data_IF_392216887618
#
_entry.id   IF_392216887618
#
_cell.length_a   1.000
_cell.length_b   1.000
_cell.length_c   1.000
_cell.angle_alpha   90.00
_cell.angle_beta   90.00
_cell.angle_gamma   90.00
#
_symmetry.space_group_name_H-M   'P 1'
#
loop_
_entity.id
_entity.type
_entity.pdbx_description
1 polymer ?
#
# COMPACT_ATOMS: atom_id res chain seq x y z
N UNK A 1 -14.20 -16.66 9.27
CA UNK A 1 -14.87 -15.86 10.61
C UNK A 1 -14.58 -14.55 10.49
N UNK A 2 -15.98 -14.34 9.96
CA UNK A 2 -15.81 -12.72 10.05
C UNK A 2 -16.48 -11.88 11.56
N UNK A 3 -15.76 -11.47 12.01
CA UNK A 3 -16.06 -10.91 13.39
C UNK A 3 -16.89 -9.42 13.24
N UNK A 4 -18.13 -8.96 13.46
CA UNK A 4 -19.16 -8.38 13.53
C UNK A 4 -17.95 -7.17 13.49
N UNK A 5 -17.96 -5.90 12.65
CA UNK A 5 -17.57 -4.37 13.32
C UNK A 5 -18.26 -4.07 14.23
N UNK A 6 -17.82 -3.88 15.19
CA UNK A 6 -18.02 -3.10 16.33
C UNK A 6 -18.77 -1.68 16.16
N UNK A 7 -19.86 -1.33 16.56
CA UNK A 7 -20.88 -0.08 16.05
C UNK A 7 -19.57 1.24 15.91
N UNK A 8 -19.72 2.02 15.63
CA UNK A 8 -18.53 3.42 15.17
C UNK A 8 -18.83 4.19 16.97
N UNK A 9 -17.69 4.07 17.02
CA UNK A 9 -17.37 4.76 18.00
C UNK A 9 -17.68 6.13 18.20
N UNK A 10 -18.44 6.79 19.15
CA UNK A 10 -19.15 8.09 19.40
C UNK A 10 -17.98 8.63 20.02
N UNK A 11 -17.08 8.12 21.04
CA UNK A 11 -16.20 8.47 22.10
C UNK A 11 -15.10 7.45 22.70
N UNK A 12 -13.80 7.89 22.72
CA UNK A 12 -12.71 7.18 23.47
C UNK A 12 -12.55 7.25 24.55
N UNK A 13 -12.88 6.22 25.48
CA UNK A 13 -12.25 6.15 26.98
C UNK A 13 -11.26 5.11 27.25
N UNK A 14 -10.08 6.01 27.80
CA UNK A 14 -8.77 5.46 27.94
C UNK A 14 -8.85 5.62 29.76
N UNK A 15 -8.47 4.65 30.07
CA UNK A 15 -8.01 4.40 31.60
C UNK A 15 -6.53 4.20 31.67
N UNK A 16 -5.46 4.79 32.16
CA UNK A 16 -4.38 4.71 32.52
C UNK A 16 -3.60 3.33 33.41
N UNK A 17 -2.76 2.30 32.73
CA UNK A 17 -2.52 1.35 33.66
C UNK A 17 -3.52 0.62 34.09
N UNK A 18 -5.15 0.53 33.30
CA UNK A 18 -5.61 -0.25 34.06
C UNK A 18 -6.58 -1.05 32.25
N UNK A 19 -5.76 -2.47 32.23
CA UNK A 19 -5.89 -2.93 31.02
C UNK A 19 -7.32 -3.97 30.90
N UNK A 20 -7.74 -4.53 32.18
CA UNK A 20 -8.96 -5.20 32.06
C UNK A 20 -10.31 -4.09 31.61
N UNK A 21 -9.84 -2.82 32.13
CA UNK A 21 -10.88 -1.63 31.72
C UNK A 21 -11.14 -1.13 30.32
N UNK A 22 -9.47 -1.43 29.55
CA UNK A 22 -9.83 -0.65 28.27
C UNK A 22 -9.99 -2.31 26.80
N UNK A 23 -10.21 -3.33 27.36
CA UNK A 23 -10.39 -4.71 26.73
C UNK A 23 -11.71 -4.95 26.79
N UNK A 24 -12.51 -4.40 27.67
CA UNK A 24 -14.23 -4.14 27.35
C UNK A 24 -14.34 -3.78 26.17
N UNK A 25 -13.54 -2.67 25.79
CA UNK A 25 -13.81 -1.48 24.67
C UNK A 25 -13.16 -2.06 23.18
N UNK A 26 -12.98 -3.29 23.33
CA UNK A 26 -12.08 -4.04 22.36
C UNK A 26 -11.35 -3.19 21.28
N UNK A 27 -10.58 -2.53 21.66
CA UNK A 27 -9.63 -1.56 20.70
C UNK A 27 -8.86 -2.29 19.98
N UNK A 28 -8.64 -1.91 18.72
CA UNK A 28 -7.45 -2.35 18.00
C UNK A 28 -5.88 -2.68 18.20
N UNK A 29 -5.24 -3.77 17.90
CA UNK A 29 -4.06 -4.08 18.50
C UNK A 29 -3.44 -3.13 17.23
N UNK A 30 -1.77 -2.93 18.32
CA UNK A 30 -1.06 -2.09 17.62
C UNK A 30 -0.01 -2.80 16.61
N UNK A 31 -0.37 -3.93 16.04
CA UNK A 31 -0.28 -4.70 14.96
C UNK A 31 -0.23 -3.47 13.82
N UNK A 32 0.71 -3.09 12.86
CA UNK A 32 0.03 -3.19 11.18
C UNK A 32 0.39 -4.20 10.69
N UNK A 33 -0.78 -4.34 10.04
CA UNK A 33 -1.09 -5.52 8.36
C UNK A 33 -1.03 -4.77 7.26
N UNK A 34 -0.65 -4.84 6.42
CA UNK A 34 -0.41 -3.86 4.91
C UNK A 34 -0.73 -5.17 3.91
N UNK A 35 -0.13 -6.28 4.28
CA UNK A 35 -0.05 -7.28 3.50
C UNK A 35 -1.63 -7.91 3.20
N UNK A 36 -2.20 -8.46 1.98
CA UNK A 36 -3.24 -8.54 1.94
C UNK A 36 -3.72 -10.12 1.64
N UNK A 37 -2.67 -11.09 1.66
CA UNK A 37 -2.92 -12.56 1.74
C UNK A 37 -2.83 -13.16 3.40
N UNK A 38 -3.21 -13.84 3.69
CA UNK A 38 -2.94 -14.84 4.96
C UNK A 38 -2.44 -15.91 4.03
N UNK A 39 -1.95 -16.83 4.70
CA UNK A 39 -1.22 -18.18 4.47
C UNK A 39 -2.34 -19.20 3.55
N UNK A 40 -3.67 -19.05 3.86
CA UNK A 40 -4.53 -19.77 3.87
C UNK A 40 -5.72 -18.97 2.79
N UNK A 41 -6.21 -17.66 2.61
CA UNK A 41 -6.67 -16.97 2.13
C UNK A 41 -6.02 -16.85 0.76
N UNK A 42 -4.75 -17.28 0.41
CA UNK A 42 -3.63 -16.24 -0.36
C UNK A 42 -4.27 -17.06 -1.40
N UNK A 43 -4.49 -18.76 -1.65
CA UNK A 43 -5.39 -18.75 -2.56
C UNK A 43 -6.29 -18.93 -3.11
N UNK A 44 -7.42 -18.90 -2.24
CA UNK A 44 -8.74 -18.56 -2.65
C UNK A 44 -9.42 -17.07 -3.12
N UNK A 45 -8.67 -15.85 -2.64
CA UNK A 45 -8.61 -14.67 -2.93
C UNK A 45 -7.85 -14.66 -3.80
N UNK A 46 -6.66 -14.70 -4.11
CA UNK A 46 -5.80 -14.63 -5.44
C UNK A 46 -6.44 -15.19 -6.57
N UNK A 47 -6.98 -16.64 -6.23
CA UNK A 47 -8.19 -16.88 -7.31
C UNK A 47 -8.98 -15.76 -7.90
N UNK A 48 -9.82 -15.86 -6.85
CA UNK A 48 -11.22 -14.92 -7.14
C UNK A 48 -10.66 -13.37 -7.80
N UNK A 49 -9.63 -12.78 -7.41
CA UNK A 49 -8.98 -11.63 -8.05
C UNK A 49 -8.83 -12.09 -9.62
N UNK A 50 -7.52 -12.94 -9.88
CA UNK A 50 -7.25 -13.50 -11.25
C UNK A 50 -8.60 -13.46 -11.90
N UNK A 51 -9.43 -14.18 -11.58
CA UNK A 51 -10.65 -14.35 -12.20
C UNK A 51 -11.88 -13.23 -12.57
N UNK A 52 -11.55 -12.48 -11.85
CA UNK A 52 -11.92 -10.87 -12.26
C UNK A 52 -11.87 -10.19 -13.51
N UNK A 53 -10.71 -10.60 -14.29
CA UNK A 53 -10.24 -10.22 -15.47
C UNK A 53 -11.02 -11.23 -16.32
N UNK A 54 -11.52 -10.39 -17.45
CA UNK A 54 -12.60 -11.08 -18.35
C UNK A 54 -11.82 -12.08 -19.56
N UNK A 55 -10.40 -11.56 -19.44
CA UNK A 55 -9.40 -13.16 -20.06
C UNK A 55 -9.32 -14.32 -19.52
N UNK A 56 -9.19 -14.34 -17.97
CA UNK A 56 -9.44 -15.65 -17.39
C UNK A 56 -10.65 -16.28 -17.20
N UNK A 57 -11.93 -15.51 -17.34
CA UNK A 57 -13.16 -15.99 -17.61
C UNK A 57 -13.25 -16.37 -18.47
N UNK A 58 -13.13 -15.74 -19.88
CA UNK A 58 -13.16 -16.26 -21.04
C UNK A 58 -12.55 -17.83 -21.09
N UNK A 59 -11.36 -17.98 -20.86
CA UNK A 59 -10.42 -19.22 -20.79
C UNK A 59 -11.20 -20.48 -19.71
N UNK A 60 -11.38 -19.82 -18.97
CA UNK A 60 -12.51 -20.79 -18.06
C UNK A 60 -13.43 -21.44 -19.12
N UNK A 61 -14.46 -20.36 -19.36
CA UNK A 61 -15.55 -20.72 -20.23
C UNK A 61 -15.37 -21.41 -21.53
N UNK A 62 -13.92 -21.13 -21.99
CA UNK A 62 -14.00 -22.35 -23.55
C UNK A 62 -13.17 -23.59 -22.70
N UNK A 63 -12.63 -23.66 -21.90
CA UNK A 63 -12.20 -25.00 -21.00
C UNK A 63 -13.74 -25.43 -20.56
N UNK A 64 -15.25 -25.11 -19.67
CA UNK A 64 -15.67 -25.90 -19.54
C UNK A 64 -16.33 -26.57 -20.71
N UNK A 65 -16.28 -25.44 -22.38
CA UNK A 65 -17.14 -25.62 -23.53
C UNK A 65 -16.50 -27.16 -23.98
N UNK A 66 -14.80 -27.29 -23.88
CA UNK A 66 -14.50 -28.32 -24.53
C UNK A 66 -14.19 -29.64 -23.33
N UNK A 67 -14.49 -29.67 -22.48
CA UNK A 67 -15.28 -30.59 -21.41
C UNK A 67 -16.40 -31.27 -21.94
N UNK A 68 -17.19 -30.86 -22.97
CA UNK A 68 -18.20 -31.52 -23.78
C UNK A 68 -17.89 -32.45 -24.68
N UNK A 69 -17.47 -33.71 -24.88
CA UNK A 69 -17.23 -34.48 -25.55
C UNK A 69 -17.82 -33.69 -26.93
N UNK A 70 -18.82 -33.91 -26.97
CA UNK A 70 -19.95 -33.81 -28.14
C UNK A 70 -19.92 -32.20 -28.99
N UNK A 71 -19.42 -31.44 -28.73
CA UNK A 71 -18.70 -29.89 -29.59
C UNK A 71 -17.36 -29.99 -29.15
N UNK A 72 -16.38 -30.63 -29.14
CA UNK A 72 -15.10 -30.38 -28.53
C UNK A 72 -14.06 -31.27 -29.41
N UNK A 73 -13.69 -30.62 -30.58
CA UNK A 73 -12.88 -30.65 -32.01
C UNK A 73 -11.39 -31.02 -31.36
N UNK A 74 -11.03 -30.07 -30.31
CA UNK A 74 -10.04 -29.96 -29.78
C UNK A 74 -9.34 -30.76 -28.19
N UNK A 75 -8.73 -31.46 -27.44
CA UNK A 75 -8.39 -31.86 -26.66
C UNK A 75 -8.42 -30.92 -25.47
N UNK A 76 -8.72 -31.38 -24.21
CA UNK A 76 -8.97 -30.40 -23.05
C UNK A 76 -7.87 -29.94 -22.68
N UNK A 77 -6.63 -30.42 -22.47
CA UNK A 77 -5.14 -30.39 -22.24
C UNK A 77 -4.33 -28.92 -22.95
N UNK A 78 -5.22 -29.02 -24.02
CA UNK A 78 -4.63 -27.90 -24.99
C UNK A 78 -5.27 -26.16 -24.64
N UNK A 79 -6.18 -26.25 -23.84
CA UNK A 79 -6.51 -25.03 -22.72
C UNK A 79 -6.31 -24.95 -21.41
N UNK A 80 -6.36 -26.01 -20.83
CA UNK A 80 -6.31 -25.89 -19.49
C UNK A 80 -4.64 -25.91 -19.14
N UNK A 81 -3.64 -26.52 -20.05
CA UNK A 81 -2.15 -26.20 -19.44
C UNK A 81 -1.74 -24.98 -19.80
N UNK A 82 -1.87 -24.17 -20.89
CA UNK A 82 -1.57 -23.02 -21.06
C UNK A 82 -2.60 -22.05 -19.40
N UNK A 83 -3.30 -22.16 -19.26
CA UNK A 83 -4.57 -21.25 -18.94
C UNK A 83 -3.59 -21.63 -17.15
N UNK A 84 -3.35 -22.44 -16.55
CA UNK A 84 -3.29 -23.25 -15.77
C UNK A 84 -1.27 -22.26 -15.17
N UNK A 85 -0.47 -22.73 -16.61
CA UNK A 85 0.76 -21.46 -16.36
C UNK A 85 0.32 -20.12 -16.11
N UNK A 86 -0.64 -19.68 -16.90
CA UNK A 86 -0.84 -18.20 -16.64
C UNK A 86 -1.27 -18.00 -15.24
N UNK A 87 -2.21 -18.86 -14.30
CA UNK A 87 -2.74 -18.35 -13.05
C UNK A 87 -1.71 -18.58 -12.15
N UNK A 88 -0.93 -19.55 -12.32
CA UNK A 88 0.63 -20.25 -11.33
C UNK A 88 1.73 -19.02 -11.35
N UNK A 89 1.71 -18.37 -12.58
CA UNK A 89 2.73 -17.56 -12.87
C UNK A 89 2.11 -16.25 -11.94
N UNK A 90 1.29 -15.85 -12.24
CA UNK A 90 0.61 -14.54 -11.76
C UNK A 90 0.35 -14.64 -10.22
N UNK A 91 0.08 -15.83 -9.76
CA UNK A 91 0.39 -16.26 -8.14
C UNK A 91 1.55 -16.57 -7.37
N UNK A 92 2.16 -16.31 -8.31
CA UNK A 92 3.77 -16.71 -7.74
C UNK A 92 4.50 -15.13 -7.77
N UNK A 93 4.02 -14.35 -8.84
CA UNK A 93 4.52 -12.76 -8.56
C UNK A 93 3.56 -12.68 -7.24
N UNK A 94 2.38 -12.47 -7.30
CA UNK A 94 1.42 -12.15 -5.88
C UNK A 94 1.80 -12.64 -4.64
N UNK A 95 2.24 -13.19 -4.37
CA UNK A 95 2.69 -14.23 -3.74
C UNK A 95 4.14 -13.58 -2.99
N UNK A 96 4.91 -13.39 -3.72
CA UNK A 96 6.68 -12.61 -3.87
C UNK A 96 6.25 -10.88 -3.31
N UNK A 97 4.92 -10.64 -3.91
CA UNK A 97 4.96 -8.84 -3.58
C UNK A 97 4.68 -8.98 -2.37
N UNK A 98 3.73 -10.18 -1.98
CA UNK A 98 2.89 -10.31 -0.73
C UNK A 98 3.68 -10.52 0.78
N UNK A 99 4.81 -11.27 0.04
CA UNK A 99 5.88 -11.98 1.16
C UNK A 99 6.75 -10.59 1.56
N UNK A 100 6.86 -9.47 0.59
CA UNK A 100 7.87 -8.89 0.75
C UNK A 100 7.29 -7.59 1.36
N UNK A 101 5.90 -7.38 1.19
CA UNK A 101 5.14 -6.69 2.34
C UNK A 101 5.11 -7.45 4.03
N UNK A 102 4.48 -8.56 4.55
CA UNK A 102 5.09 -9.26 5.36
C UNK A 102 6.43 -9.19 5.64
N UNK A 103 7.48 -9.06 5.16
CA UNK A 103 8.69 -8.92 5.52
C UNK A 103 8.72 -7.27 6.16
N UNK A 104 8.45 -6.75 5.51
CA UNK A 104 8.33 -5.21 6.00
C UNK A 104 7.46 -4.64 7.21
N UNK A 105 5.97 -5.38 7.05
CA UNK A 105 5.46 -5.61 8.25
C UNK A 105 6.33 -5.84 10.05
N UNK A 106 6.24 -6.57 9.64
CA UNK A 106 7.43 -7.61 10.51
C UNK A 106 8.23 -6.76 11.08
N UNK A 107 9.17 -6.19 10.53
CA UNK A 107 9.94 -5.23 10.57
C UNK A 107 9.24 -4.09 11.69
N UNK A 108 8.67 -3.61 10.98
CA UNK A 108 7.67 -2.43 12.24
C UNK A 108 7.39 -3.16 13.52
N UNK A 109 6.66 -3.74 13.28
CA UNK A 109 5.60 -4.94 14.63
C UNK A 109 6.58 -5.06 15.58
N UNK A 110 8.32 -5.95 15.07
CA UNK A 110 8.87 -6.47 15.93
C UNK A 110 9.65 -4.82 16.19
N UNK A 111 9.65 -3.88 16.15
CA UNK A 111 10.60 -2.90 16.97
C UNK A 111 10.46 -2.91 18.23
N UNK A 112 11.16 -2.39 19.15
CA UNK A 112 11.36 -2.26 20.93
C UNK A 112 10.64 -1.06 21.51
N UNK A 113 9.72 -1.06 22.35
CA UNK A 113 9.71 -0.18 23.20
C UNK A 113 9.49 0.10 24.45
N UNK A 114 9.81 0.48 25.21
CA UNK A 114 9.44 0.95 26.73
C UNK A 114 8.39 0.96 27.38
N UNK A 115 7.42 -0.32 27.93
CA UNK A 115 6.19 -0.11 28.39
C UNK A 115 6.32 -0.07 29.70
N UNK A 116 5.71 0.25 30.90
CA UNK A 116 5.76 0.28 32.26
C UNK A 116 4.45 -0.56 32.72
N UNK A 117 4.89 -1.64 33.30
CA UNK A 117 3.84 -2.74 33.45
C UNK A 117 4.48 -3.26 35.22
N UNK A 118 3.09 -2.78 36.01
CA UNK A 118 3.25 -3.35 37.39
C UNK A 118 4.48 -2.49 38.02
N UNK A 119 4.81 -1.28 36.96
CA UNK A 119 5.75 -0.31 38.12
C UNK A 119 7.01 -0.70 37.63
N UNK A 120 7.18 -1.51 36.76
CA UNK A 120 8.36 -2.26 35.99
C UNK A 120 8.64 -1.77 34.41
N UNK A 121 9.22 -1.02 34.24
CA UNK A 121 9.73 -0.75 32.46
C UNK A 121 10.22 -1.96 32.03
N UNK A 122 9.63 -2.15 31.07
CA UNK A 122 9.68 -3.74 30.65
C UNK A 122 10.33 -3.52 29.05
N UNK A 123 11.21 -4.29 28.24
CA UNK A 123 11.06 -3.89 26.94
C UNK A 123 9.81 -5.24 25.90
N UNK A 124 9.07 -4.23 25.31
CA UNK A 124 8.04 -4.88 24.47
C UNK A 124 8.05 -4.69 22.80
N UNK A 125 7.31 -6.00 22.38
CA UNK A 125 7.26 -5.23 20.75
C UNK A 125 6.03 -4.29 20.49
N UNK A 126 6.59 -3.59 19.56
CA UNK A 126 5.60 -2.35 18.65
C UNK A 126 4.00 -3.18 18.72
N UNK A 127 4.03 -4.73 18.50
CA UNK A 127 2.65 -4.97 18.07
C UNK A 127 2.48 -5.25 19.48
N UNK A 128 2.88 -5.50 20.65
CA UNK A 128 2.14 -6.24 21.58
C UNK A 128 1.44 -4.44 22.54
N UNK A 129 2.17 -3.83 22.27
CA UNK A 129 1.59 -2.28 22.89
C UNK A 129 -0.12 -2.06 23.09
N UNK A 130 -0.22 -1.97 24.03
CA UNK A 130 -2.13 -1.75 23.89
C UNK A 130 -2.23 -0.33 24.46
N UNK A 131 -3.71 -0.18 23.83
CA UNK A 131 -4.69 1.12 24.45
C UNK A 131 -4.40 0.84 26.10
N UNK A 132 -3.72 2.81 26.73
CA UNK A 132 -4.20 2.42 28.50
C UNK A 132 -2.52 2.52 28.37
N UNK A 133 -1.50 1.67 27.74
CA UNK A 133 -0.04 1.57 28.42
C UNK A 133 0.93 2.83 28.38
N UNK A 134 1.50 3.24 29.55
CA UNK A 134 2.20 3.96 29.45
C UNK A 134 3.84 3.45 28.63
N UNK A 135 4.21 4.29 27.82
CA UNK A 135 5.81 3.98 27.22
C UNK A 135 6.73 5.41 27.19
N UNK A 136 7.91 5.00 28.06
CA UNK A 136 8.93 5.85 27.53
C UNK A 136 9.56 5.99 26.78
N UNK A 137 9.59 6.90 26.19
CA UNK A 137 10.63 6.95 24.44
C UNK A 137 11.60 7.51 25.42
N UNK A 138 13.19 7.40 24.66
CA UNK A 138 14.08 8.13 24.53
C UNK A 138 14.72 8.84 23.34
N UNK A 139 15.26 9.83 23.57
CA UNK A 139 15.74 10.61 22.25
C UNK A 139 16.62 9.76 20.96
N UNK A 140 16.17 10.50 19.95
CA UNK A 140 15.66 9.94 18.67
C UNK A 140 15.13 8.57 18.60
N UNK A 141 14.27 7.69 19.19
CA UNK A 141 13.62 6.94 19.21
C UNK A 141 11.60 7.07 18.41
N UNK A 142 11.35 6.24 17.31
CA UNK A 142 10.28 6.73 16.89
C UNK A 142 9.38 6.43 18.23
N UNK A 143 8.20 7.16 17.40
CA UNK A 143 6.43 7.33 18.16
C UNK A 143 5.88 6.14 18.02
N UNK A 144 5.66 4.73 18.79
CA UNK A 144 5.41 3.52 18.28
C UNK A 144 3.57 3.66 18.14
N UNK A 145 2.94 4.77 18.56
CA UNK A 145 1.04 4.75 18.52
C UNK A 145 1.37 6.68 18.69
N UNK A 146 -0.25 6.33 18.73
CA UNK A 146 -0.25 8.08 19.35
C UNK A 146 -0.38 7.94 20.77
N UNK A 147 0.07 8.81 21.21
CA UNK A 147 0.68 9.08 22.53
C UNK A 147 -0.04 10.14 23.40
N UNK A 148 -0.49 10.52 24.60
CA UNK A 148 -0.99 11.60 25.50
C UNK A 148 0.38 11.91 26.04
N UNK A 149 1.32 13.06 26.00
CA UNK A 149 2.38 13.48 26.56
C UNK A 149 1.98 13.55 28.24
N UNK A 150 2.65 13.05 29.16
CA UNK A 150 2.26 13.02 30.10
C UNK A 150 3.32 13.73 30.92
N UNK A 151 5.01 13.26 30.82
CA UNK A 151 5.79 13.93 31.39
C UNK A 151 7.03 13.55 30.40
N UNK A 152 7.88 14.57 30.88
CA UNK A 152 9.36 15.01 29.96
C UNK A 152 10.40 15.24 30.61
N UNK A 153 11.65 15.03 30.13
CA UNK A 153 12.70 15.17 30.99
C UNK A 153 13.21 16.92 31.26
N UNK A 154 12.54 17.41 29.97
CA UNK A 154 12.70 18.90 29.85
C UNK A 154 11.80 20.18 30.83
N UNK A 155 12.33 20.68 30.83
CA UNK A 155 11.50 22.19 32.05
C UNK A 155 10.30 22.09 31.64
N UNK A 156 8.75 22.78 32.57
CA UNK A 156 7.94 22.95 32.25
C UNK A 156 7.49 21.68 31.30
N UNK A 157 7.77 20.40 31.17
CA UNK A 157 7.11 19.24 30.44
C UNK A 157 7.51 19.08 28.80
N UNK A 158 8.22 19.99 28.52
CA UNK A 158 8.37 20.01 26.91
C UNK A 158 9.03 19.16 26.45
N UNK A 159 8.62 18.90 25.08
CA UNK A 159 9.43 17.58 23.98
C UNK A 159 9.09 18.21 22.77
N UNK A 160 10.26 17.99 21.98
CA UNK A 160 10.38 18.28 20.85
C UNK A 160 10.44 17.58 20.05
N UNK A 161 9.47 17.27 18.66
CA UNK A 161 9.25 15.82 17.92
C UNK A 161 9.34 16.36 16.47
N UNK A 162 10.36 15.42 15.79
CA UNK A 162 10.62 16.05 13.90
C UNK A 162 9.15 14.82 13.35
N UNK A 163 8.25 15.71 12.83
CA UNK A 163 7.58 15.58 12.10
C UNK A 163 7.39 15.07 10.50
N UNK A 164 9.05 14.67 10.05
CA UNK A 164 9.23 14.85 8.49
C UNK A 164 8.37 13.71 8.31
N UNK A 165 8.10 12.60 8.42
CA UNK A 165 7.55 11.10 7.97
C UNK A 165 5.98 11.66 7.73
N UNK A 166 5.27 12.83 8.26
CA UNK A 166 4.04 12.71 8.32
C UNK A 166 3.97 13.89 7.62
N UNK A 167 4.40 15.46 7.38
CA UNK A 167 3.91 16.21 7.14
C UNK A 167 5.57 16.87 5.72
N UNK A 168 6.19 16.15 6.02
CA UNK A 168 7.41 16.88 5.36
C UNK A 168 8.24 17.63 5.99
N UNK A 169 8.02 18.15 6.96
CA UNK A 169 8.98 19.31 7.87
C UNK A 169 9.75 18.77 8.68
N UNK A 170 10.84 19.74 8.75
CA UNK A 170 11.78 19.08 9.41
C UNK A 170 12.25 19.78 10.93
N UNK A 171 11.69 21.30 10.50
CA UNK A 171 11.24 21.91 11.81
C UNK A 171 10.80 21.06 13.17
N UNK A 172 11.62 21.24 14.15
CA UNK A 172 10.78 20.69 15.63
C UNK A 172 9.68 21.24 15.76
N UNK A 173 9.13 20.58 15.70
CA UNK A 173 7.50 21.13 16.39
C UNK A 173 7.48 20.93 18.20
N UNK A 174 6.96 21.61 19.35
CA UNK A 174 7.41 21.67 20.34
C UNK A 174 5.69 21.00 21.28
N UNK A 175 5.87 19.97 21.82
CA UNK A 175 4.43 19.38 22.15
C UNK A 175 4.89 20.01 24.60
N UNK A 176 3.81 19.99 24.28
CA UNK A 176 3.96 19.92 25.84
C UNK A 176 2.68 18.60 26.96
N UNK A 177 3.77 18.77 27.99
CA UNK A 177 2.64 17.49 29.05
C UNK A 177 1.97 18.65 29.83
N UNK A 178 0.56 18.25 30.68
CA UNK A 178 0.16 19.25 31.27
C UNK A 178 0.89 19.35 32.58
N UNK A 179 0.68 20.63 33.05
CA UNK A 179 1.29 21.03 34.32
C UNK A 179 1.01 20.03 35.72
N UNK A 180 -0.29 19.46 36.12
CA UNK A 180 -0.29 18.18 36.90
C UNK A 180 0.46 16.77 36.19
N UNK A 181 0.20 16.42 35.43
CA UNK A 181 1.00 15.06 34.88
C UNK A 181 2.58 15.48 35.12
N UNK A 182 3.12 16.59 34.47
CA UNK A 182 4.89 16.65 34.14
C UNK A 182 5.90 16.25 35.37
N UNK A 183 5.34 16.41 36.65
CA UNK A 183 5.55 15.86 38.27
C UNK A 183 5.79 14.82 38.40
N UNK A 184 4.75 13.45 37.31
CA UNK A 184 4.81 12.46 38.02
C UNK A 184 6.56 11.64 37.26
N UNK A 185 7.26 12.15 36.47
CA UNK A 185 8.58 12.08 35.74
C UNK A 185 9.12 10.70 36.45
N UNK A 186 8.84 9.95 37.79
CA UNK A 186 9.25 8.97 38.59
C UNK A 186 8.28 7.92 37.83
N UNK A 187 8.83 6.71 37.81
CA UNK A 187 8.39 5.58 37.24
C UNK A 187 7.00 5.01 38.21
N UNK A 188 7.28 5.15 39.29
CA UNK A 188 6.37 4.65 40.53
C UNK A 188 5.52 6.04 40.51
N UNK A 189 5.85 6.91 40.50
CA UNK A 189 4.44 7.86 40.18
C UNK A 189 3.42 7.42 39.51
N UNK A 190 4.41 6.90 38.44
CA UNK A 190 3.41 6.74 36.85
C UNK A 190 2.46 5.65 36.82
N UNK A 191 3.20 4.59 38.01
CA UNK A 191 2.23 3.15 38.01
C UNK A 191 1.31 3.50 38.57
N UNK A 192 1.13 4.46 39.66
CA UNK A 192 -0.24 4.88 40.36
C UNK A 192 -1.10 5.83 39.72
N UNK A 193 -0.74 6.20 38.22
CA UNK A 193 -1.90 7.04 37.54
C UNK A 193 -2.46 6.53 36.96
N UNK A 194 -3.96 6.89 37.36
CA UNK A 194 -5.46 6.32 37.40
C UNK A 194 -5.85 6.92 36.73
N UNK A 195 -5.88 8.13 35.79
CA UNK A 195 -6.52 9.14 35.27
C UNK A 195 -7.32 8.54 33.82
N UNK A 196 -8.53 9.29 33.97
CA UNK A 196 -9.06 8.36 33.03
C UNK A 196 -9.23 10.03 31.46
N UNK A 197 -9.38 9.31 30.19
CA UNK A 197 -9.02 10.00 29.50
C UNK A 197 -9.99 9.51 28.59
N UNK A 198 -10.98 10.91 28.23
CA UNK A 198 -11.82 10.86 27.25
C UNK A 198 -11.97 11.55 25.77
N UNK A 199 -11.80 10.86 24.65
CA UNK A 199 -11.69 11.69 23.53
C UNK A 199 -12.77 11.98 22.38
N UNK A 200 -12.22 12.71 21.27
CA UNK A 200 -13.09 12.08 20.02
C UNK A 200 -12.55 11.29 19.30
N UNK A 201 -13.02 10.08 18.53
CA UNK A 201 -12.78 8.79 17.64
C UNK A 201 -11.68 9.09 16.94
N UNK A 202 -11.45 8.21 16.42
CA UNK A 202 -9.86 7.94 15.84
C UNK A 202 -10.30 8.87 14.22
N UNK A 203 -9.46 9.82 14.18
CA UNK A 203 -9.78 10.77 12.69
C UNK A 203 -8.77 10.96 12.49
N UNK A 204 -8.75 11.22 10.43
CA UNK A 204 -7.46 11.55 9.56
C UNK A 204 -6.75 13.28 9.77
N UNK A 205 -7.36 13.86 10.41
CA UNK A 205 -6.74 15.29 10.64
C UNK A 205 -5.65 15.37 11.96
N UNK A 206 -4.37 15.62 11.32
CA UNK A 206 -3.23 15.99 12.13
C UNK A 206 -2.78 16.69 12.89
N UNK A 207 -3.49 18.07 12.69
CA UNK A 207 -3.56 18.83 13.38
C UNK A 207 -4.52 19.34 14.28
N UNK A 208 -6.19 18.22 14.12
CA UNK A 208 -6.62 18.51 15.35
C UNK A 208 -7.43 17.49 16.59
N UNK A 209 -6.97 17.59 17.58
CA UNK A 209 -7.13 16.42 19.07
C UNK A 209 -8.04 17.18 19.76
N UNK A 210 -9.22 16.49 20.25
CA UNK A 210 -9.85 16.98 21.15
C UNK A 210 -10.18 16.00 22.39
N UNK A 211 -9.62 16.19 23.80
CA UNK A 211 -10.29 14.97 24.55
C UNK A 211 -10.15 15.98 26.30
N UNK A 212 -10.75 15.46 27.01
CA UNK A 212 -10.43 15.89 28.52
C UNK A 212 -10.14 14.77 29.32
N UNK A 213 -8.95 15.00 30.47
CA UNK A 213 -8.29 14.06 31.03
C UNK A 213 -9.15 14.37 32.24
N UNK A 214 -9.70 12.90 33.02
CA UNK A 214 -10.02 13.38 34.26
C UNK A 214 -9.10 12.46 35.50
N UNK A 215 -8.83 12.95 36.53
CA UNK A 215 -7.85 12.89 37.28
C UNK A 215 -8.26 13.89 38.51
N UNK A 216 -8.16 13.13 39.97
CA UNK A 216 -8.32 13.32 40.95
C UNK A 216 -9.77 14.17 40.95
N UNK A 217 -10.39 13.64 40.57
CA UNK A 217 -12.06 14.90 40.52
C UNK A 217 -11.79 16.02 39.54
N UNK A 218 -10.37 16.17 39.00
CA UNK A 218 -10.28 17.65 38.60
C UNK A 218 -10.83 17.33 36.87
N UNK A 219 -11.05 18.36 35.73
CA UNK A 219 -10.79 18.12 34.42
C UNK A 219 -10.00 18.71 33.85
N UNK A 220 -9.31 18.37 32.91
CA UNK A 220 -8.37 19.29 32.36
C UNK A 220 -8.56 19.24 30.70
N UNK A 221 -8.04 20.19 29.92
CA UNK A 221 -8.77 20.28 28.62
C UNK A 221 -7.36 19.49 28.13
N UNK A 222 -7.61 18.85 26.67
CA UNK A 222 -6.24 18.25 26.12
C UNK A 222 -6.58 18.57 24.72
N UNK A 223 -5.45 19.28 24.25
CA UNK A 223 -5.22 19.52 22.83
C UNK A 223 -4.36 19.06 22.14
N UNK A 224 -4.15 19.46 20.69
CA UNK A 224 -2.90 18.50 19.92
C UNK A 224 -1.55 18.92 20.45
N UNK A 225 -1.40 19.96 20.89
CA UNK A 225 -0.19 19.87 21.56
C UNK A 225 0.17 19.23 22.69
N UNK A 226 -0.74 18.37 23.32
CA UNK A 226 -0.57 17.36 24.04
C UNK A 226 -0.18 15.83 23.28
N UNK A 227 0.05 15.68 22.47
CA UNK A 227 0.18 14.31 21.56
C UNK A 227 1.04 14.54 20.83
N UNK A 228 1.47 13.09 20.99
CA UNK A 228 2.75 12.55 19.86
C UNK A 228 2.11 11.68 19.11
N UNK A 229 2.69 11.73 17.93
CA UNK A 229 1.80 11.04 16.66
C UNK A 229 2.83 10.00 16.04
N UNK A 230 2.37 8.78 16.11
CA UNK A 230 3.17 6.83 15.27
C UNK A 230 3.90 8.16 13.92
N UNK A 231 5.25 7.76 13.79
CA UNK A 231 5.98 8.45 13.12
C UNK A 231 6.54 9.29 13.05
N UNK A 232 6.64 9.83 13.91
CA UNK A 232 7.09 11.16 15.05
C UNK A 232 8.54 10.51 15.24
N UNK A 233 9.62 11.33 15.55
CA UNK A 233 10.91 11.16 16.27
C UNK A 233 11.11 12.13 16.91
N UNK A 234 11.21 11.86 18.42
CA UNK A 234 11.91 12.47 19.68
C UNK A 234 13.20 12.71 19.56
N UNK A 235 13.06 14.29 19.27
CA UNK A 235 14.51 15.03 19.28
C UNK A 235 14.73 15.53 20.83
N UNK A 236 16.25 16.06 20.96
CA UNK A 236 15.94 16.97 21.96
C UNK A 236 15.56 17.00 23.13
N UNK A 237 15.42 15.89 23.42
CA UNK A 237 14.69 15.43 24.87
C UNK A 237 14.76 14.54 25.42
N UNK A 238 15.60 14.40 26.74
CA UNK A 238 16.42 12.73 26.82
C UNK A 238 15.67 11.52 26.38
N UNK A 239 14.57 11.91 27.70
CA UNK A 239 13.17 10.84 27.60
C UNK A 239 11.94 11.44 27.76
N UNK A 240 10.69 10.64 27.03
CA UNK A 240 9.27 11.39 27.87
C UNK A 240 8.14 9.96 28.31
N UNK A 241 7.11 10.24 28.63
CA UNK A 241 6.53 9.09 29.09
C UNK A 241 5.55 9.51 28.46
N UNK A 242 4.70 8.82 28.01
CA UNK A 242 3.31 9.02 27.07
C UNK A 242 2.36 7.82 27.08
N UNK A 243 0.85 8.18 27.40
CA UNK A 243 -0.04 7.24 27.46
C UNK A 243 -0.53 6.96 25.89
N UNK A 244 -0.82 5.53 25.82
CA UNK A 244 -1.15 5.36 24.53
C UNK A 244 -3.00 5.26 24.43
N UNK A 245 -3.56 6.33 23.02
CA UNK A 245 -4.50 6.71 23.09
C UNK A 245 -5.31 5.88 21.72
N UNK A 246 -4.41 5.77 20.83
CA UNK A 246 -4.62 5.34 19.27
C UNK A 246 -3.87 4.44 19.27
N UNK A 247 -3.77 2.90 18.42
CA UNK A 247 -3.14 2.05 18.54
C UNK A 247 -3.15 1.35 17.27
N UNK A 248 -2.61 1.09 16.60
CA UNK A 248 -2.91 0.00 15.09
C UNK A 248 -3.34 1.36 14.31
N UNK A 249 -4.30 0.38 13.22
CA UNK A 249 -5.27 1.11 12.31
C UNK A 249 -5.97 2.36 12.89
N UNK A 250 -6.12 2.33 14.19
CA UNK A 250 -6.58 3.73 14.75
C UNK A 250 -5.88 5.12 14.89
N UNK A 251 -4.27 4.71 14.92
CA UNK A 251 -3.36 6.12 15.07
C UNK A 251 -3.65 6.91 13.46
N UNK A 252 -3.45 7.81 13.93
CA UNK A 252 -3.74 8.79 12.81
C UNK A 252 -2.97 8.95 11.24
N UNK A 253 -1.67 8.11 11.14
CA UNK A 253 -0.92 7.71 10.33
C UNK A 253 -1.66 7.01 9.11
N UNK A 254 -1.88 5.82 9.79
CA UNK A 254 -2.86 4.49 9.28
C UNK A 254 -3.84 5.04 8.97
N UNK A 255 -4.72 6.07 9.25
CA UNK A 255 -6.07 6.98 9.01
C UNK A 255 -6.06 7.44 7.65
N UNK A 256 -4.66 7.90 7.72
CA UNK A 256 -4.07 8.66 5.88
C UNK A 256 -3.24 7.36 5.05
N UNK A 257 -3.03 6.68 5.82
CA UNK A 257 -2.26 5.84 4.51
C UNK A 257 -3.25 5.07 3.84
N UNK A 258 -4.79 5.09 3.58
CA UNK A 258 -5.75 4.88 3.04
C UNK A 258 -5.48 2.70 2.69
N UNK A 259 -6.80 2.23 2.04
CA UNK A 259 -6.14 1.09 2.32
C UNK A 259 -5.64 0.84 0.41
N UNK A 260 -4.42 -0.60 0.72
CA UNK A 260 -3.63 -0.99 -0.21
C UNK A 260 -4.80 -1.50 -1.39
N UNK A 261 -5.61 -0.75 -2.58
CA UNK A 261 -6.38 -1.22 -3.48
C UNK A 261 -5.10 -1.57 -4.13
N UNK A 262 -5.58 -2.55 -5.81
CA UNK A 262 -5.32 -3.85 -6.55
C UNK A 262 -4.81 -2.42 -7.48
N UNK A 263 -3.47 -2.09 -8.06
CA UNK A 263 -3.22 -0.93 -9.53
C UNK A 263 -3.58 -2.02 -10.82
N UNK A 264 -4.53 -1.76 -11.92
CA UNK A 264 -4.18 -2.17 -12.97
C UNK A 264 -3.62 -1.09 -13.55
N UNK A 265 -2.93 -1.78 -14.52
CA UNK A 265 -2.02 -1.12 -15.51
C UNK A 265 -3.04 -0.62 -17.26
N UNK A 266 -2.80 0.63 -17.87
CA UNK A 266 -3.43 0.85 -19.18
C UNK A 266 -3.63 0.01 -20.09
N UNK A 267 -2.73 -1.33 -20.20
CA UNK A 267 -2.11 -2.07 -21.05
C UNK A 267 -3.42 -3.53 -20.06
N UNK A 268 -3.65 -3.72 -19.11
CA UNK A 268 -4.29 -4.61 -18.58
C UNK A 268 -6.10 -4.28 -18.99
N UNK A 269 -6.74 -3.15 -19.30
CA UNK A 269 -7.60 -2.33 -19.55
C UNK A 269 -8.01 -2.26 -21.51
N UNK A 270 -6.81 -2.52 -21.71
CA UNK A 270 -6.82 -2.19 -23.15
C UNK A 270 -6.98 -3.41 -23.44
N UNK A 271 -6.13 -4.58 -23.05
CA UNK A 271 -6.19 -5.92 -23.44
C UNK A 271 -7.39 -7.03 -22.85
N UNK A 272 -8.27 -6.62 -22.11
CA UNK A 272 -9.78 -6.84 -21.47
C UNK A 272 -11.05 -6.46 -22.44
N UNK A 273 -10.47 -5.60 -22.71
CA UNK A 273 -11.12 -4.45 -24.10
C UNK A 273 -11.24 -5.48 -25.30
N UNK A 274 -9.47 -5.67 -25.92
CA UNK A 274 -9.63 -6.41 -27.60
C UNK A 274 -10.30 -7.67 -27.11
N UNK A 275 -10.30 -8.29 -25.92
CA UNK A 275 -11.05 -9.60 -26.06
C UNK A 275 -12.11 -9.23 -25.93
N UNK A 276 -13.30 -8.57 -25.46
CA UNK A 276 -14.03 -8.31 -25.86
C UNK A 276 -14.85 -8.06 -26.98
N UNK A 277 -14.15 -7.61 -28.13
CA UNK A 277 -13.96 -7.29 -29.27
C UNK A 277 -13.79 -8.42 -30.36
N UNK A 278 -13.33 -9.59 -29.48
CA UNK A 278 -12.38 -10.61 -30.42
C UNK A 278 -13.80 -12.08 -29.83
N UNK A 279 -13.93 -11.52 -28.67
CA UNK A 279 -15.40 -12.59 -28.33
C UNK A 279 -16.65 -12.06 -29.63
N UNK A 280 -16.58 -10.91 -29.69
CA UNK A 280 -17.74 -10.75 -30.19
C UNK A 280 -17.75 -10.62 -31.44
N UNK A 281 -16.65 -10.78 -32.05
CA UNK A 281 -16.45 -11.41 -33.67
C UNK A 281 -16.60 -12.61 -33.50
N UNK A 282 -16.27 -13.49 -32.46
CA UNK A 282 -16.20 -14.58 -32.89
C UNK A 282 -17.61 -15.25 -32.91
N UNK A 283 -18.57 -15.07 -32.02
CA UNK A 283 -19.96 -15.23 -31.84
C UNK A 283 -20.42 -14.99 -33.34
N UNK A 284 -20.41 -13.90 -33.98
CA UNK A 284 -20.47 -13.76 -35.33
C UNK A 284 -20.19 -14.43 -36.14
N UNK A 285 -18.93 -14.84 -36.52
CA UNK A 285 -18.86 -15.97 -37.15
C UNK A 285 -19.20 -16.95 -37.24
N UNK A 286 -19.04 -17.50 -35.55
CA UNK A 286 -20.13 -18.87 -35.44
C UNK A 286 -21.28 -19.13 -35.85
N UNK A 287 -21.80 -17.70 -35.33
CA UNK A 287 -23.17 -17.91 -36.05
C UNK A 287 -23.69 -17.91 -37.67
N UNK A 288 -22.33 -17.14 -38.32
CA UNK A 288 -22.59 -17.51 -39.83
C UNK A 288 -22.15 -19.02 -40.43
N UNK A 289 -21.20 -19.44 -39.46
CA UNK A 289 -20.52 -20.93 -40.31
C UNK A 289 -21.82 -21.92 -39.62
N UNK A 290 -22.40 -21.66 -38.03
CA UNK A 290 -23.72 -22.10 -38.00
C UNK A 290 -24.84 -22.70 -39.31
N UNK A 291 -25.25 -21.13 -39.24
CA UNK A 291 -26.05 -20.96 -40.53
C UNK A 291 -25.68 -22.10 -41.71
N UNK A 292 -24.33 -21.72 -42.27
CA UNK A 292 -23.83 -22.34 -43.45
C UNK A 292 -24.09 -23.81 -43.02
N UNK A 293 -23.64 -24.54 -41.91
CA UNK A 293 -23.32 -26.14 -41.46
C UNK A 293 -25.36 -26.40 -41.07
N UNK A 294 -26.23 -25.79 -40.72
CA UNK A 294 -27.80 -26.07 -41.25
C UNK A 294 -27.78 -26.03 -42.57
N UNK A 295 -28.03 -25.09 -43.38
CA UNK A 295 -27.79 -25.26 -44.75
C UNK A 295 -27.59 -26.73 -45.18
N UNK A 296 -26.40 -26.88 -45.68
CA UNK A 296 -25.73 -28.23 -46.10
C UNK A 296 -25.73 -29.28 -45.34
N UNK A 297 -26.58 -29.23 -43.94
CA UNK A 297 -26.81 -30.40 -43.74
C UNK A 297 -28.35 -30.46 -44.15
N UNK A 298 -29.08 -30.01 -44.32
CA UNK A 298 -30.68 -30.15 -44.73
C UNK A 298 -30.80 -29.99 -46.53
N UNK A 299 -29.54 -29.52 -47.22
CA UNK A 299 -29.39 -30.13 -48.73
C UNK A 299 -29.18 -31.15 -49.16
N UNK A 300 -27.84 -31.59 -48.40
CA UNK A 300 -27.03 -32.39 -48.56
C UNK A 300 -26.70 -33.75 -47.88
N UNK A 301 -26.74 -33.47 -46.59
CA UNK A 301 -26.42 -33.98 -45.43
C UNK A 301 -27.78 -35.06 -45.48
N UNK A 302 -29.01 -34.95 -45.57
CA UNK A 302 -30.05 -35.93 -45.32
C UNK A 302 -29.71 -36.46 -46.86
N UNK A 303 -29.09 -36.64 -47.65
CA UNK A 303 -29.05 -37.50 -48.99
C UNK A 303 -28.02 -38.09 -48.60
N UNK A 304 -26.38 -37.77 -47.77
CA UNK A 304 -25.50 -38.51 -47.60
C UNK A 304 -25.58 -39.83 -46.32
N UNK A 305 -26.86 -39.70 -45.68
CA UNK A 305 -26.97 -40.77 -44.57
C UNK A 305 -27.11 -42.14 -44.71
N UNK A 306 -26.55 -42.13 -46.01
CA UNK A 306 -26.45 -43.66 -46.37
C UNK A 306 -25.04 -44.29 -46.13
N UNK A 307 -24.16 -42.83 -45.95
CA UNK A 307 -22.65 -43.65 -46.00
C UNK A 307 -22.13 -42.64 -44.82
N UNK A 308 -22.48 -41.71 -44.38
CA UNK A 308 -21.99 -41.25 -43.07
C UNK A 308 -23.46 -40.57 -42.38
N UNK A 309 -23.98 -41.38 -41.67
CA UNK A 309 -25.24 -41.12 -40.85
C UNK A 309 -24.82 -40.20 -40.05
N UNK A 310 -25.66 -39.52 -39.10
CA UNK A 310 -25.38 -38.89 -37.89
C UNK A 310 -25.31 -39.71 -36.46
N UNK A 311 -24.08 -38.95 -35.87
CA UNK A 311 -23.64 -39.72 -34.37
C UNK A 311 -24.75 -39.37 -33.60
N UNK A 312 -25.08 -40.04 -32.67
CA UNK A 312 -26.23 -40.14 -31.83
C UNK A 312 -25.26 -39.38 -30.28
N UNK A 313 -26.22 -38.24 -29.92
CA UNK A 313 -27.70 -38.17 -30.11
C UNK A 313 -28.46 -36.77 -31.15
N UNK A 314 -27.62 -36.90 -32.14
CA UNK A 314 -28.11 -35.37 -33.19
C UNK A 314 -29.16 -36.30 -34.16
N UNK A 315 -30.70 -35.70 -33.79
CA UNK A 315 -31.36 -36.43 -34.32
C UNK A 315 -32.13 -35.32 -35.38
N UNK A 316 -31.76 -34.31 -35.41
CA UNK A 316 -31.75 -33.26 -36.49
C UNK A 316 -31.00 -31.84 -36.82
N UNK A 317 -31.31 -31.71 -38.26
CA UNK A 317 -30.46 -30.62 -38.39
C UNK A 317 -30.30 -29.14 -37.91
N UNK A 318 -31.15 -28.81 -37.20
CA UNK A 318 -31.01 -27.46 -36.08
C UNK A 318 -30.26 -28.25 -35.07
N UNK A 319 -30.54 -29.33 -34.52
CA UNK A 319 -29.13 -29.87 -33.59
C UNK A 319 -27.46 -29.92 -33.71
N UNK A 320 -27.25 -30.58 -35.23
CA UNK A 320 -26.39 -30.30 -36.07
C UNK A 320 -25.57 -28.84 -35.68
N UNK A 321 -26.45 -28.08 -36.52
CA UNK A 321 -25.98 -26.59 -36.76
C UNK A 321 -25.76 -25.95 -35.14
N UNK A 322 -26.47 -26.43 -33.86
CA UNK A 322 -26.36 -26.15 -32.37
C UNK A 322 -24.96 -26.67 -31.94
N UNK A 323 -24.98 -27.69 -32.20
CA UNK A 323 -23.37 -28.41 -31.89
C UNK A 323 -22.71 -27.87 -32.93
N UNK A 324 -22.46 -27.88 -33.84
CA UNK A 324 -21.52 -27.06 -34.87
C UNK A 324 -21.12 -25.51 -34.96
N UNK A 325 -22.15 -24.77 -34.19
CA UNK A 325 -21.80 -23.89 -33.44
C UNK A 325 -20.74 -23.39 -32.62
N UNK A 326 -21.20 -24.13 -31.66
CA UNK A 326 -20.08 -24.27 -30.29
C UNK A 326 -18.62 -24.79 -30.92
N UNK A 327 -18.23 -26.10 -31.62
CA UNK A 327 -17.21 -26.52 -32.03
C UNK A 327 -16.56 -25.45 -32.85
N UNK A 328 -17.17 -24.42 -33.91
CA UNK A 328 -16.33 -23.38 -34.76
C UNK A 328 -16.24 -22.54 -33.75
N UNK A 329 -16.31 -22.36 -32.34
CA UNK A 329 -16.32 -21.42 -31.16
C UNK A 329 -15.07 -21.98 -30.38
N UNK A 330 -14.94 -23.44 -30.65
CA UNK A 330 -13.69 -23.85 -29.85
C UNK A 330 -12.81 -23.34 -30.88
N UNK A 331 -12.95 -24.18 -32.26
CA UNK A 331 -11.83 -24.22 -33.10
C UNK A 331 -11.37 -22.70 -33.53
N UNK A 332 -11.60 -21.69 -33.62
CA UNK A 332 -11.74 -20.33 -33.76
C UNK A 332 -11.03 -19.56 -32.85
N UNK A 333 -10.94 -20.17 -31.06
CA UNK A 333 -10.61 -19.67 -30.03
C UNK A 333 -9.37 -18.99 -30.16
N UNK A 334 -8.57 -19.86 -31.24
CA UNK A 334 -7.36 -19.43 -31.45
C UNK A 334 -6.75 -17.79 -31.94
N UNK A 335 -7.77 -17.24 -31.94
CA UNK A 335 -7.41 -16.20 -32.39
C UNK A 335 -7.25 -15.10 -31.25
N UNK A 336 -7.98 -15.54 -29.78
CA UNK A 336 -7.28 -14.79 -28.94
C UNK A 336 -5.82 -15.51 -27.77
N UNK A 337 -4.81 -15.16 -28.07
CA UNK A 337 -3.10 -16.21 -28.46
C UNK A 337 -3.08 -15.89 -26.47
N UNK A 338 -3.47 -16.95 -26.09
CA UNK A 338 -3.07 -17.37 -24.31
C UNK A 338 -1.54 -16.93 -23.90
N UNK A 339 -0.94 -16.94 -25.10
CA UNK A 339 0.44 -16.74 -24.85
C UNK A 339 1.22 -15.47 -24.84
N UNK A 340 0.09 -14.52 -25.68
CA UNK A 340 0.44 -13.14 -25.11
C UNK A 340 0.17 -12.85 -23.49
N UNK A 341 -0.80 -12.96 -23.07
CA UNK A 341 -0.86 -12.76 -21.14
C UNK A 341 0.26 -13.63 -20.62
N UNK A 342 0.77 -14.76 -20.91
CA UNK A 342 2.16 -15.32 -20.13
C UNK A 342 3.21 -14.31 -20.73
N UNK A 343 3.20 -14.21 -21.94
CA UNK A 343 4.47 -13.16 -22.44
C UNK A 343 4.59 -11.92 -21.54
N UNK A 344 3.45 -11.17 -21.47
CA UNK A 344 3.53 -9.78 -20.93
C UNK A 344 3.67 -10.09 -19.36
N UNK A 345 3.57 -11.00 -18.75
CA UNK A 345 3.31 -11.63 -17.30
C UNK A 345 4.98 -12.05 -16.56
N UNK A 346 5.84 -12.35 -17.87
CA UNK A 346 6.87 -12.93 -18.03
C UNK A 346 7.86 -11.85 -18.39
N UNK A 347 7.16 -10.35 -19.34
CA UNK A 347 8.10 -9.57 -19.41
C UNK A 347 7.94 -8.55 -18.05
N UNK A 348 7.17 -8.49 -17.54
CA UNK A 348 6.92 -7.77 -16.30
C UNK A 348 7.56 -7.91 -14.96
N UNK A 349 7.76 -8.98 -14.58
CA UNK A 349 8.76 -9.95 -14.00
C UNK A 349 9.79 -9.81 -14.24
N UNK A 350 10.40 -10.29 -15.28
CA UNK A 350 11.94 -9.73 -15.91
C UNK A 350 12.37 -8.22 -16.18
N UNK A 351 11.47 -7.40 -16.23
CA UNK A 351 11.67 -6.11 -16.07
C UNK A 351 11.82 -5.49 -14.45
N UNK A 352 10.96 -6.23 -13.73
CA UNK A 352 11.22 -5.91 -12.35
C UNK A 352 12.47 -6.19 -11.36
N UNK A 353 13.42 -7.64 -12.08
CA UNK A 353 14.49 -7.54 -11.58
C UNK A 353 15.82 -6.89 -12.50
N UNK A 354 15.11 -6.67 -13.64
CA UNK A 354 16.33 -5.71 -14.29
C UNK A 354 16.55 -4.52 -13.68
N UNK A 355 15.51 -3.72 -13.00
CA UNK A 355 14.90 -2.71 -12.24
C UNK A 355 16.35 -2.79 -10.94
N UNK A 356 16.26 -3.70 -10.10
CA UNK A 356 16.40 -4.65 -8.61
C UNK A 356 18.49 -4.53 -8.95
N UNK A 357 18.30 -4.94 -10.26
CA UNK A 357 19.83 -5.41 -10.90
C UNK A 357 21.13 -3.84 -11.12
N UNK A 358 19.92 -3.10 -11.47
CA UNK A 358 20.63 -2.18 -12.11
C UNK A 358 21.47 -1.19 -11.22
N UNK A 359 23.32 -1.06 -11.19
CA UNK A 359 24.45 -0.76 -10.57
C UNK A 359 24.26 1.16 -10.55
N UNK A 360 23.84 1.75 -11.60
CA UNK A 360 23.46 2.87 -12.11
C UNK A 360 22.41 3.29 -11.31
N UNK A 361 21.34 2.69 -10.23
CA UNK A 361 20.18 3.14 -9.37
C UNK A 361 20.55 2.34 -7.94
N UNK A 362 21.92 2.11 -7.69
CA UNK A 362 22.61 2.01 -6.79
C UNK A 362 22.84 3.08 -5.42
N UNK A 363 22.56 3.53 -4.22
CA UNK A 363 22.82 4.00 -3.56
C UNK A 363 23.96 4.16 -2.65
N UNK A 364 24.99 4.94 -2.91
CA UNK A 364 26.44 4.70 -1.95
C UNK A 364 26.50 5.13 -0.12
N UNK A 365 25.87 6.31 -0.93
CA UNK A 365 25.70 6.72 1.17
C UNK A 365 24.81 6.59 1.54
N UNK A 366 23.57 5.70 1.18
CA UNK A 366 23.34 4.56 1.97
C UNK A 366 23.16 3.03 1.96
N UNK A 367 23.70 2.60 1.42
CA UNK A 367 24.59 1.65 0.84
C UNK A 367 22.94 0.88 0.46
N UNK A 368 21.88 1.62 -0.20
CA UNK A 368 20.44 0.97 -0.56
C UNK A 368 20.70 0.70 -1.90
N UNK A 369 20.30 -0.23 -2.51
CA UNK A 369 19.93 -0.52 -3.97
C UNK A 369 18.28 -0.28 -4.31
N UNK A 370 17.91 0.13 -5.93
CA UNK A 370 16.79 0.34 -6.56
C UNK A 370 15.75 -1.17 -5.97
N UNK A 371 14.40 -1.03 -5.46
CA UNK A 371 13.99 -2.38 -5.02
C UNK A 371 12.34 -2.24 -5.84
N UNK A 372 12.18 -2.71 -7.21
CA UNK A 372 10.63 -2.27 -7.19
C UNK A 372 9.92 -3.51 -6.25
N UNK A 373 9.26 -2.76 -5.35
CA UNK A 373 8.22 -3.30 -4.77
C UNK A 373 6.86 -4.11 -5.28
N UNK A 374 6.80 -3.51 -6.82
CA UNK A 374 5.33 -3.87 -7.51
C UNK A 374 6.05 -4.47 -8.60
N UNK A 375 5.87 -5.75 -9.07
CA UNK A 375 6.06 -6.35 -10.43
C UNK A 375 5.07 -6.24 -11.43
N UNK A 376 3.78 -5.26 -11.53
CA UNK A 376 2.78 -4.58 -12.37
C UNK A 376 3.02 -3.65 -13.24
N UNK A 377 4.10 -2.65 -12.51
CA UNK A 377 3.58 -1.41 -13.00
C UNK A 377 5.01 -0.75 -13.68
N UNK A 378 5.56 -1.59 -14.25
CA UNK A 378 7.10 -1.04 -14.82
C UNK A 378 6.53 -0.65 -16.11
N UNK A 379 5.66 -1.04 -16.94
CA UNK A 379 5.59 0.13 -18.23
C UNK A 379 4.65 1.28 -18.11
N UNK A 380 4.41 1.42 -17.08
CA UNK A 380 3.78 2.85 -16.48
C UNK A 380 4.36 3.62 -16.51
N UNK A 381 6.02 3.31 -15.65
CA UNK A 381 7.02 4.45 -15.66
C UNK A 381 7.32 5.14 -17.01
N UNK A 382 7.20 4.57 -18.23
CA UNK A 382 7.36 5.19 -19.54
C UNK A 382 6.16 6.01 -20.11
N UNK A 383 5.11 6.01 -19.36
CA UNK A 383 3.83 6.70 -19.15
C UNK A 383 3.40 7.85 -17.66
N UNK A 384 4.46 8.15 -17.76
CA UNK A 384 4.54 9.64 -16.72
C UNK A 384 4.08 10.25 -17.35
N UNK A 385 3.59 11.32 -17.61
CA UNK A 385 3.24 12.47 -17.61
C UNK A 385 3.66 13.66 -16.96
N UNK A 386 3.30 13.50 -15.39
CA UNK A 386 3.20 14.34 -13.87
C UNK A 386 3.78 13.95 -12.61
N UNK A 387 4.91 14.36 -13.04
CA UNK A 387 5.63 13.88 -11.34
C UNK A 387 5.29 14.81 -10.22
N UNK A 388 5.04 14.22 -8.99
CA UNK A 388 4.23 14.62 -8.35
C UNK A 388 5.34 15.19 -7.46
N UNK A 389 6.51 15.77 -7.26
CA UNK A 389 7.50 15.59 -6.05
C UNK A 389 7.19 16.52 -4.89
N UNK A 390 7.54 15.66 -3.52
CA UNK A 390 7.66 16.69 -2.48
C UNK A 390 9.00 17.01 -2.15
N UNK A 391 8.65 18.54 -1.58
CA UNK A 391 9.97 19.30 -1.70
C UNK A 391 11.23 18.63 -0.57
N UNK A 392 10.77 18.50 0.61
CA UNK A 392 11.27 18.29 1.82
C UNK A 392 11.94 16.80 1.55
N UNK A 393 13.01 15.97 2.30
CA UNK A 393 13.53 14.67 1.73
C UNK A 393 13.29 14.25 0.57
N UNK A 394 12.90 14.77 -0.58
CA UNK A 394 12.80 14.56 -1.58
C UNK A 394 13.70 15.45 -2.79
N UNK A 395 13.05 17.02 -3.10
CA UNK A 395 13.99 17.93 -3.82
C UNK A 395 15.08 17.72 -3.15
N UNK A 396 15.18 18.35 -1.66
CA UNK A 396 16.41 18.94 -0.67
C UNK A 396 16.61 17.92 0.33
N UNK A 397 18.10 18.09 0.51
CA UNK A 397 18.81 17.42 1.40
C UNK A 397 18.16 18.38 2.95
N UNK A 398 17.90 17.49 4.22
CA UNK A 398 17.64 18.55 5.28
C UNK A 398 19.09 18.82 5.94
N UNK A 399 19.91 19.45 5.36
CA UNK A 399 20.90 20.30 5.58
C UNK A 399 21.14 21.66 5.31
N UNK A 400 20.75 22.73 6.37
CA UNK A 400 20.55 24.05 6.10
C UNK A 400 21.98 24.51 6.49
N UNK A 401 22.55 25.14 5.05
CA UNK A 401 24.12 26.49 5.32
C UNK A 401 23.70 27.45 5.11
N UNK A 402 24.63 28.25 5.97
CA UNK A 402 24.15 29.26 5.99
C UNK A 402 25.47 30.21 4.58
N UNK A 403 24.70 30.70 3.65
CA UNK A 403 25.43 30.74 2.61
C UNK A 403 25.72 32.57 2.03
N UNK A 404 25.16 33.85 2.72
CA UNK A 404 25.47 34.77 2.65
C UNK A 404 24.62 35.48 3.44
N UNK A 405 24.89 36.98 4.04
CA UNK A 405 23.85 37.92 4.71
C UNK A 405 24.33 39.05 3.95
N UNK A 406 23.41 39.84 4.45
CA UNK A 406 23.96 41.33 4.14
C UNK A 406 22.98 42.01 5.11
N UNK A 407 24.30 42.73 5.89
CA UNK A 407 24.42 43.59 7.14
C UNK A 407 24.60 44.96 6.19
N UNK A 408 23.47 45.78 6.99
CA UNK A 408 23.69 47.31 6.50
C UNK A 408 23.52 47.79 5.06
N UNK A 409 23.43 46.58 4.04
CA UNK A 409 23.05 46.67 2.48
C UNK A 409 24.38 46.65 2.04
N UNK A 410 25.82 46.16 2.90
CA UNK A 410 26.72 45.40 2.14
C UNK A 410 26.42 43.77 2.34
N UNK A 411 26.84 43.10 1.43
CA UNK A 411 26.64 41.97 1.30
C UNK A 411 27.96 40.97 1.50
N UNK A 412 27.64 39.90 2.16
CA UNK A 412 28.69 39.14 3.09
C UNK A 412 28.96 37.50 2.45
N UNK A 413 29.85 37.25 2.14
CA UNK A 413 29.39 35.74 1.71
C UNK A 413 30.25 35.81 0.45
N UNK A 414 31.21 35.53 0.46
CA UNK A 414 32.20 35.40 -1.10
C UNK A 414 32.21 33.54 -1.35
N UNK A 415 32.05 33.08 -2.33
CA UNK A 415 32.12 32.35 -3.00
C UNK A 415 33.84 32.18 -3.58
N UNK A 416 34.91 31.30 -2.55
CA UNK A 416 36.00 31.08 -2.87
C UNK A 416 35.76 30.06 -4.41
N UNK A 417 36.22 31.23 -5.89
CA UNK A 417 37.02 30.74 -6.67
C UNK A 417 38.28 30.96 -7.08
N UNK A 418 39.00 30.63 -6.38
CA UNK A 418 40.57 30.71 -6.92
C UNK A 418 40.81 28.99 -6.57
N UNK A 419 40.78 27.95 -7.13
CA UNK A 419 41.89 26.75 -6.85
C UNK A 419 41.64 25.55 -5.48
N UNK A 420 40.64 25.53 -5.30
CA UNK A 420 40.12 24.16 -4.43
C UNK A 420 39.04 23.84 -3.67
N UNK A 421 38.38 22.91 -3.65
CA UNK A 421 37.28 21.90 -3.56
C UNK A 421 36.18 22.73 -3.56
N UNK A 422 35.62 22.46 -4.77
CA UNK A 422 34.10 22.82 -4.98
C UNK A 422 33.32 21.73 -3.64
N UNK A 423 32.49 22.44 -3.34
CA UNK A 423 31.81 21.20 -2.39
C UNK A 423 30.69 21.04 -3.62
N UNK A 424 30.96 19.71 -4.00
CA UNK A 424 30.53 18.59 -4.96
C UNK A 424 29.00 19.31 -5.12
N UNK A 425 28.70 20.06 -6.03
CA UNK A 425 27.39 20.45 -6.62
C UNK A 425 27.42 19.23 -7.30
N UNK A 426 26.23 18.44 -6.90
CA UNK A 426 25.98 17.74 -7.30
C UNK A 426 25.79 17.62 -8.79
N UNK A 427 26.13 17.41 -10.25
CA UNK A 427 26.24 17.12 -11.24
C UNK A 427 24.35 17.87 -11.17
N UNK A 428 24.09 19.05 -11.65
CA UNK A 428 22.00 19.46 -12.18
C UNK A 428 22.24 18.41 -13.37
N UNK A 429 21.26 17.45 -12.74
CA UNK A 429 20.65 16.69 -13.86
C UNK A 429 20.39 17.52 -15.35
N UNK A 430 21.31 17.01 -16.18
CA UNK A 430 21.02 17.55 -17.67
C UNK A 430 19.47 16.87 -18.03
N UNK A 431 18.63 17.50 -18.21
CA UNK A 431 17.34 16.83 -18.70
C UNK A 431 16.79 17.74 -20.24
N UNK A 432 17.94 18.39 -21.06
CA UNK A 432 18.14 18.98 -22.39
C UNK A 432 17.98 17.44 -23.50
N UNK A 433 18.05 16.34 -22.69
CA UNK A 433 17.49 15.24 -23.76
C UNK A 433 15.95 15.36 -23.96
N UNK A 434 15.23 15.76 -22.99
CA UNK A 434 13.52 15.55 -23.08
C UNK A 434 13.05 16.37 -23.69
N UNK A 435 12.89 16.82 -24.72
CA UNK A 435 12.04 17.92 -25.40
C UNK A 435 10.87 18.32 -24.90
N UNK A 436 9.97 17.33 -24.02
CA UNK A 436 8.54 17.00 -23.52
C UNK A 436 9.05 17.65 -22.28
N UNK A 437 9.85 17.75 -21.73
CA UNK A 437 10.24 17.85 -19.91
C UNK A 437 9.89 19.60 -19.66
N UNK A 438 8.89 20.01 -19.57
CA UNK A 438 8.58 20.91 -19.16
C UNK A 438 8.59 21.61 -17.45
N UNK A 439 9.68 21.95 -17.09
CA UNK A 439 9.58 21.98 -15.53
C UNK A 439 8.97 23.11 -15.13
N UNK A 440 7.98 23.29 -14.63
CA UNK A 440 6.59 24.23 -13.83
C UNK A 440 7.39 24.39 -12.80
N UNK A 441 7.97 25.70 -12.15
CA UNK A 441 8.06 25.47 -10.42
C UNK A 441 7.20 26.55 -9.61
N UNK A 442 6.22 26.08 -8.94
CA UNK A 442 5.40 26.59 -8.06
C UNK A 442 5.96 27.28 -7.45
N UNK A 443 7.03 28.90 -7.36
CA UNK A 443 7.40 29.39 -6.85
C UNK A 443 6.49 29.58 -5.70
N UNK A 444 7.27 29.60 -4.19
CA UNK A 444 6.64 30.24 -2.85
C UNK A 444 7.59 29.58 -1.67
N UNK A 445 7.65 30.69 -1.37
CA UNK A 445 8.70 31.19 -0.01
C UNK A 445 10.35 30.74 -0.28
N UNK A 446 10.86 31.58 -0.83
CA UNK A 446 12.11 31.85 0.20
C UNK A 446 11.83 32.56 1.06
N UNK A 447 12.25 31.60 2.31
CA UNK A 447 12.28 32.12 3.87
C UNK A 447 13.68 33.02 3.93
N UNK A 448 13.51 35.06 3.06
CA UNK A 448 14.45 35.57 3.79
C UNK A 448 14.02 36.14 5.51
N UNK A 449 14.93 35.25 6.35
CA UNK A 449 15.30 35.85 7.45
C UNK A 449 15.61 37.12 7.46
N UNK A 450 15.22 38.17 7.35
CA UNK A 450 15.61 39.56 8.06
C UNK A 450 15.77 39.35 9.31
N UNK A 451 17.03 39.31 9.99
CA UNK A 451 17.29 39.70 11.55
C UNK A 451 17.29 41.01 11.66
#
# INVERSE_FOLDING_TARGET
MFKEKPPPEEERKVRANDREYNEKFQYASNCIMTSKYNIITFLPVNLFEQFQEVANTYFLFLLILQLIPQISSLSWFTTIVPLVLVLSITAVKDATDDYFRHKSDNQVNNRQSQVLINGILQKEKWMNVRVGDIIKLENNQFVAADLLLLSSSEPHGLCYIETAELDGETNMKVRQSLSVTSELGDPSKLAQFDGEVICEPPNNKLDRFCGTLYWRECKYGLSNQNMLLRGCVLRNTESCYGLVIFAGPDTKLMQNSGRTKFKRTSIDRLMNTLVLWIFGFLVCMGVILAIGNAVWEKEVGSLFQSYLPWDPPVDNFLFSAFLAFWSYVIILNTVVPISLYVSVEVIRLGHSYFINWDRRMFCQRRNTAAEARTTTLNEELGQVEYIFSDKTGTLTQNIMTFNKCSINGHAYGEVIDTLGVQPKRGQSLDFSFNPWLTVTSASSTKACWTL
#
